data_IF_561925563387
#
_entry.id   IF_561925563387
#
_cell.length_a   1.000
_cell.length_b   1.000
_cell.length_c   1.000
_cell.angle_alpha   90.00
_cell.angle_beta   90.00
_cell.angle_gamma   90.00
#
_symmetry.space_group_name_H-M   'P 1'
#
loop_
_entity.id
_entity.type
_entity.pdbx_description
1 polymer ?
#
# COMPACT_ATOMS: atom_id res chain seq x y z
N UNK A 1 24.00 34.29 -19.82
CA UNK A 1 24.35 32.42 -19.18
C UNK A 1 22.85 31.57 -18.98
N UNK A 2 22.54 30.85 -19.92
CA UNK A 2 21.18 30.32 -19.60
C UNK A 2 21.98 28.78 -19.09
N UNK A 3 21.28 28.56 -17.54
CA UNK A 3 21.54 27.47 -16.49
C UNK A 3 20.57 26.77 -17.67
N UNK A 4 20.61 26.00 -18.41
CA UNK A 4 19.69 24.93 -18.62
C UNK A 4 20.05 23.66 -17.65
N UNK A 5 19.07 23.55 -16.89
CA UNK A 5 19.02 22.65 -15.94
C UNK A 5 19.01 21.40 -16.48
N UNK A 6 19.54 19.94 -16.84
CA UNK A 6 19.45 18.93 -17.03
C UNK A 6 18.06 18.37 -16.44
N UNK A 7 17.14 17.52 -17.18
CA UNK A 7 16.19 17.25 -17.02
C UNK A 7 16.52 16.30 -15.80
N UNK A 8 15.51 16.23 -14.76
CA UNK A 8 15.90 15.35 -13.57
C UNK A 8 15.54 13.79 -13.64
N UNK A 9 16.27 13.00 -13.52
CA UNK A 9 15.55 11.28 -13.59
C UNK A 9 15.03 10.71 -13.13
N UNK A 10 14.48 10.35 -13.54
CA UNK A 10 13.21 9.48 -12.69
C UNK A 10 13.27 9.02 -11.61
N UNK A 11 14.89 8.30 -10.96
CA UNK A 11 14.85 7.77 -9.87
C UNK A 11 15.29 8.83 -9.18
N UNK A 12 16.10 10.14 -9.15
CA UNK A 12 15.82 11.28 -8.74
C UNK A 12 14.55 12.06 -8.11
N UNK A 13 13.72 11.56 -9.11
CA UNK A 13 12.17 12.17 -8.62
C UNK A 13 11.86 11.48 -7.65
N UNK A 14 11.55 10.06 -7.73
CA UNK A 14 11.21 9.01 -6.75
C UNK A 14 12.45 9.60 -5.66
N UNK A 15 13.16 9.95 -5.41
CA UNK A 15 14.21 10.05 -4.53
C UNK A 15 13.82 11.39 -3.41
N UNK A 16 13.69 12.13 -4.58
CA UNK A 16 13.30 13.31 -3.71
C UNK A 16 11.90 13.58 -3.19
N UNK A 17 10.96 12.74 -3.78
CA UNK A 17 9.81 12.91 -3.31
C UNK A 17 9.53 11.78 -1.83
N UNK A 18 10.39 10.78 -1.67
CA UNK A 18 10.64 10.21 -0.95
C UNK A 18 11.06 11.11 0.81
N UNK A 19 12.10 11.97 0.01
CA UNK A 19 13.16 12.77 0.83
C UNK A 19 11.63 13.65 1.58
N UNK A 20 11.18 14.30 0.73
CA UNK A 20 10.32 15.29 1.38
C UNK A 20 8.86 14.59 2.01
N UNK A 21 8.80 13.16 1.88
CA UNK A 21 8.17 12.56 2.93
C UNK A 21 8.66 12.22 4.07
N UNK A 22 9.56 11.74 4.26
CA UNK A 22 9.99 11.45 4.84
C UNK A 22 10.60 12.57 5.99
N UNK A 23 10.91 13.97 5.48
CA UNK A 23 10.86 15.01 6.33
C UNK A 23 9.39 15.81 6.75
N UNK A 24 8.55 15.51 6.43
CA UNK A 24 7.39 15.69 6.59
C UNK A 24 6.37 14.69 7.79
N UNK A 25 7.57 12.76 7.85
CA UNK A 25 6.69 11.98 8.83
C UNK A 25 7.86 12.55 9.91
N UNK A 26 8.81 13.00 10.05
CA UNK A 26 10.05 13.53 11.15
C UNK A 26 9.32 14.54 12.05
N UNK A 27 9.16 15.93 10.98
CA UNK A 27 8.73 16.78 11.65
C UNK A 27 7.12 17.48 11.51
N UNK A 28 6.55 17.07 10.24
CA UNK A 28 5.53 18.43 9.69
C UNK A 28 4.22 18.25 10.64
N UNK A 29 3.42 18.57 10.97
CA UNK A 29 2.52 19.04 12.04
C UNK A 29 1.07 17.63 12.15
N UNK A 30 0.91 17.55 10.88
CA UNK A 30 0.29 16.06 10.42
C UNK A 30 1.14 14.67 10.37
N UNK A 31 2.46 14.67 10.86
CA UNK A 31 3.09 13.10 11.05
C UNK A 31 2.10 12.46 11.73
N UNK A 32 2.10 11.14 11.18
CA UNK A 32 1.45 10.05 11.84
C UNK A 32 2.62 9.32 13.01
N UNK A 33 3.65 9.87 13.06
CA UNK A 33 4.39 9.39 13.83
C UNK A 33 4.14 9.70 15.37
N UNK A 34 4.24 8.93 16.57
CA UNK A 34 3.78 9.52 17.32
C UNK A 34 5.11 10.47 17.95
N UNK A 35 4.48 11.67 18.92
CA UNK A 35 5.57 12.08 19.56
C UNK A 35 6.91 11.89 20.09
N UNK A 36 6.31 10.89 21.29
CA UNK A 36 7.74 9.90 21.88
C UNK A 36 8.49 9.28 20.57
N UNK A 37 8.32 8.62 19.73
CA UNK A 37 8.91 8.08 19.10
C UNK A 37 9.55 9.03 17.59
N UNK A 38 9.38 10.02 17.34
CA UNK A 38 9.78 10.87 16.67
C UNK A 38 11.65 11.50 16.78
N UNK A 39 11.47 11.35 17.85
CA UNK A 39 12.97 11.79 18.22
C UNK A 39 13.86 10.67 17.35
N UNK A 40 13.62 9.16 17.83
CA UNK A 40 14.61 8.18 17.09
C UNK A 40 13.78 8.01 15.71
N UNK A 41 13.07 8.83 15.11
CA UNK A 41 12.94 8.44 13.50
C UNK A 41 14.10 8.81 12.83
N UNK A 42 14.60 7.71 12.06
CA UNK A 42 15.63 8.08 10.76
C UNK A 42 14.97 7.61 9.73
N UNK A 43 13.43 7.91 9.24
CA UNK A 43 13.35 7.90 7.83
C UNK A 43 12.41 6.53 7.68
N UNK A 44 11.81 6.71 6.57
CA UNK A 44 10.70 5.62 6.19
C UNK A 44 11.84 4.18 5.46
N UNK A 45 11.18 3.44 5.58
CA UNK A 45 11.89 1.98 4.69
C UNK A 45 11.72 1.71 3.61
N UNK A 46 12.17 2.14 2.17
CA UNK A 46 12.07 1.50 1.30
C UNK A 46 12.71 0.60 0.22
N UNK A 47 12.19 -0.31 -0.16
CA UNK A 47 12.71 -0.89 -1.39
C UNK A 47 13.75 -0.43 -2.45
N UNK A 48 14.73 0.01 -3.21
CA UNK A 48 15.90 -0.11 -4.00
C UNK A 48 14.40 0.74 -5.27
N UNK A 49 14.49 1.85 -6.27
CA UNK A 49 14.02 2.02 -7.34
C UNK A 49 14.08 1.35 -7.96
N UNK A 50 13.04 0.85 -9.20
CA UNK A 50 12.92 -0.08 -9.82
C UNK A 50 11.91 0.35 -10.71
N UNK A 51 12.31 0.96 -11.84
CA UNK A 51 11.71 1.63 -12.78
C UNK A 51 10.68 0.77 -13.57
N UNK A 52 11.49 -0.96 -13.63
CA UNK A 52 10.06 -2.27 -13.90
C UNK A 52 8.77 -1.78 -13.64
N UNK A 53 8.48 -1.21 -12.35
CA UNK A 53 7.57 -1.11 -11.42
C UNK A 53 6.89 -0.07 -11.51
N UNK A 54 6.69 0.68 -12.51
CA UNK A 54 6.42 1.57 -13.42
C UNK A 54 5.74 0.87 -14.29
N UNK A 55 4.56 1.05 -14.45
CA UNK A 55 3.62 0.56 -15.66
C UNK A 55 2.70 1.58 -15.99
N UNK A 56 2.20 1.42 -17.15
CA UNK A 56 0.98 1.97 -17.73
C UNK A 56 -0.34 1.15 -17.64
N UNK A 57 -1.45 1.39 -17.20
CA UNK A 57 -2.58 1.33 -16.59
C UNK A 57 -4.01 1.63 -17.44
N UNK A 58 -4.83 1.17 -17.93
CA UNK A 58 -5.53 1.83 -18.62
C UNK A 58 -7.21 1.14 -17.64
N UNK A 59 -7.66 2.69 -17.00
CA UNK A 59 -8.54 2.32 -16.59
C UNK A 59 -9.85 2.31 -17.68
N UNK A 60 -10.55 1.05 -16.96
CA UNK A 60 -11.85 0.86 -17.27
C UNK A 60 -12.82 1.26 -16.35
N UNK A 61 -13.50 2.55 -16.69
CA UNK A 61 -14.55 3.29 -15.90
C UNK A 61 -15.44 2.15 -15.76
N UNK A 62 -15.99 1.96 -14.74
CA UNK A 62 -17.48 1.27 -14.72
C UNK A 62 -18.50 1.49 -14.96
N UNK A 63 -19.62 1.04 -15.68
CA UNK A 63 -20.94 1.90 -16.00
C UNK A 63 -21.47 2.36 -14.88
N UNK A 64 -21.22 2.11 -13.77
CA UNK A 64 -21.25 1.97 -12.17
C UNK A 64 -20.25 3.12 -11.36
N UNK A 65 -20.58 4.44 -11.26
CA UNK A 65 -19.96 5.32 -10.98
C UNK A 65 -20.77 5.41 -9.61
N UNK A 66 -21.89 4.58 -9.57
CA UNK A 66 -22.76 4.76 -8.22
C UNK A 66 -22.65 3.38 -7.52
N UNK A 67 -21.75 2.54 -8.18
CA UNK A 67 -21.59 1.31 -6.90
C UNK A 67 -20.51 1.57 -5.56
N UNK A 68 -21.41 1.29 -4.65
CA UNK A 68 -20.78 1.77 -3.47
C UNK A 68 -20.49 0.44 -2.86
N UNK A 69 -19.15 0.31 -2.39
CA UNK A 69 -18.75 -1.25 -1.20
C UNK A 69 -18.76 -0.92 0.42
N UNK A 70 -18.98 -1.66 0.76
CA UNK A 70 -18.08 -1.63 2.50
C UNK A 70 -16.83 -2.04 2.10
N UNK A 71 -16.27 -0.96 2.89
CA UNK A 71 -13.88 -1.87 2.70
C UNK A 71 -14.06 -1.74 4.64
N UNK A 72 -13.71 -3.27 5.15
CA UNK A 72 -13.33 -3.35 6.13
C UNK A 72 -12.44 -2.30 6.49
N UNK A 73 -12.39 -2.29 7.53
CA UNK A 73 -10.66 -1.49 8.95
C UNK A 73 -10.21 -2.31 9.88
N UNK A 74 -8.86 -1.21 10.01
CA UNK A 74 -8.24 -2.25 10.79
C UNK A 74 -8.62 -2.07 12.33
N UNK A 75 -9.68 -1.36 12.64
CA UNK A 75 -10.68 -1.81 13.71
C UNK A 75 -11.93 -2.47 13.61
N UNK A 76 -11.77 -3.22 12.79
CA UNK A 76 -13.35 -4.03 12.43
C UNK A 76 -14.44 -3.32 11.61
N UNK A 77 -15.05 -1.93 11.98
CA UNK A 77 -15.90 -1.10 11.25
C UNK A 77 -15.62 -1.47 9.63
N UNK A 78 -16.13 -0.53 9.08
CA UNK A 78 -16.50 -0.69 7.72
C UNK A 78 -16.30 0.65 7.14
N UNK A 79 -15.54 1.23 6.08
CA UNK A 79 -16.04 2.76 5.11
C UNK A 79 -16.86 2.04 4.24
N UNK A 80 -17.22 3.35 4.00
CA UNK A 80 -17.98 3.70 2.78
C UNK A 80 -17.47 3.80 1.28
N UNK A 81 -17.29 3.12 0.13
CA UNK A 81 -16.31 3.88 -0.90
C UNK A 81 -16.86 3.33 -2.62
N UNK A 82 -16.83 4.35 -3.22
CA UNK A 82 -17.50 4.29 -4.39
C UNK A 82 -16.32 3.30 -5.51
N UNK A 83 -16.87 2.93 -6.20
CA UNK A 83 -15.91 1.77 -7.24
C UNK A 83 -15.52 2.62 -8.37
N UNK A 84 -14.48 3.19 -8.74
CA UNK A 84 -14.49 4.50 -9.87
C UNK A 84 -14.38 2.87 -11.10
N UNK A 85 -13.50 2.22 -11.27
CA UNK A 85 -13.26 1.39 -12.12
C UNK A 85 -11.91 0.19 -11.84
N UNK A 86 -11.86 -0.42 -13.07
CA UNK A 86 -10.36 -1.34 -12.71
C UNK A 86 -9.41 -0.98 -13.96
N UNK A 87 -7.85 -0.65 -13.23
CA UNK A 87 -6.67 -0.47 -13.93
C UNK A 87 -6.50 -1.79 -14.34
N UNK A 88 -6.12 -1.90 -15.60
CA UNK A 88 -5.75 -3.07 -16.38
C UNK A 88 -4.59 -2.56 -16.93
N UNK A 89 -3.18 -3.39 -16.42
CA UNK A 89 -1.57 -3.62 -16.82
C UNK A 89 -1.31 -4.69 -16.69
N UNK A 90 0.12 -4.49 -17.65
CA UNK A 90 1.26 -5.75 -17.53
C UNK A 90 2.12 -5.63 -17.02
N UNK A 91 2.16 -6.54 -15.84
CA UNK A 91 3.37 -6.53 -14.91
C UNK A 91 3.78 -7.54 -14.48
N UNK A 92 5.14 -8.05 -15.36
CA UNK A 92 6.34 -9.47 -14.83
C UNK A 92 5.58 -10.08 -16.26
N UNK A 93 4.82 -9.09 -17.49
CA UNK A 93 4.68 -10.48 -18.66
C UNK A 93 3.33 -10.96 -18.07
N UNK A 94 2.56 -10.75 -16.93
CA UNK A 94 1.56 -11.04 -16.94
C UNK A 94 0.46 -9.94 -16.86
N UNK A 95 -0.98 -10.40 -17.75
CA UNK A 95 -2.06 -9.52 -17.19
C UNK A 95 -2.49 -9.45 -16.09
N UNK A 96 -2.91 -8.19 -15.33
CA UNK A 96 -3.19 -7.79 -13.75
C UNK A 96 -4.47 -6.53 -13.98
N UNK A 97 -4.96 -6.72 -12.84
CA UNK A 97 -6.06 -5.82 -12.56
C UNK A 97 -6.14 -5.25 -11.54
N UNK A 98 -6.12 -4.05 -10.66
CA UNK A 98 -6.33 -3.21 -9.54
C UNK A 98 -7.58 -2.64 -9.41
N UNK A 99 -8.48 -2.49 -8.21
CA UNK A 99 -9.64 -1.73 -8.44
C UNK A 99 -8.95 -0.22 -7.94
N UNK A 100 -9.78 0.86 -8.22
CA UNK A 100 -10.09 2.04 -8.13
C UNK A 100 -10.99 2.79 -7.03
N UNK A 101 -10.68 2.87 -6.03
CA UNK A 101 -11.77 3.95 -5.44
C UNK A 101 -11.71 5.40 -4.95
N UNK A 102 -12.75 5.58 -4.58
CA UNK A 102 -12.47 7.04 -3.55
C UNK A 102 -13.82 6.99 -2.90
N UNK A 103 -13.60 7.55 -1.51
CA UNK A 103 -14.53 7.54 -0.39
C UNK A 103 -16.03 8.05 -1.06
N UNK A 104 -16.94 7.69 -0.55
CA UNK A 104 -18.80 7.70 -0.85
C UNK A 104 -18.55 9.06 -0.93
N UNK A 105 -18.40 9.81 0.44
CA UNK A 105 -18.72 11.56 0.62
C UNK A 105 -18.02 12.17 -0.15
N UNK A 106 -16.44 11.99 -0.91
CA UNK A 106 -16.17 12.79 -1.39
C UNK A 106 -17.02 13.49 -2.41
N UNK A 107 -16.35 14.97 -2.87
CA UNK A 107 -17.81 15.22 -4.07
C UNK A 107 -16.80 15.45 -4.79
N UNK A 108 -15.43 15.17 -4.80
CA UNK A 108 -14.28 14.83 -5.88
C UNK A 108 -13.83 14.08 -6.13
N UNK A 109 -13.49 13.48 -7.12
CA UNK A 109 -13.12 12.24 -8.05
C UNK A 109 -11.16 12.40 -8.50
N UNK A 110 -10.73 13.59 -7.80
CA UNK A 110 -9.48 13.80 -8.63
C UNK A 110 -8.69 13.34 -8.24
N UNK A 111 -8.55 12.18 -6.96
CA UNK A 111 -7.58 10.95 -6.32
C UNK A 111 -8.10 10.11 -6.54
N UNK A 112 -7.75 9.14 -6.92
CA UNK A 112 -8.38 7.81 -6.98
C UNK A 112 -7.27 6.97 -5.86
N UNK A 113 -8.34 6.02 -4.81
CA UNK A 113 -7.49 5.57 -4.14
C UNK A 113 -7.21 4.22 -4.71
N UNK A 114 -5.75 3.52 -4.00
CA UNK A 114 -5.49 1.88 -5.30
C UNK A 114 -5.31 1.41 -4.12
N UNK A 115 -6.24 0.82 -2.92
CA UNK A 115 -5.33 -0.07 -1.81
C UNK A 115 -4.48 -1.76 -2.52
N UNK A 116 -4.09 -2.25 -2.21
CA UNK A 116 -3.37 -3.25 -2.70
C UNK A 116 -2.57 -4.54 -1.62
N UNK A 117 -3.07 -5.27 -1.88
CA UNK A 117 -1.92 -6.66 -1.51
C UNK A 117 -1.00 -7.34 -2.24
N UNK A 118 -0.03 -7.96 -2.03
CA UNK A 118 1.09 -8.37 -2.87
C UNK A 118 1.56 -9.67 -1.93
N UNK A 119 2.63 -10.48 -2.82
CA UNK A 119 3.26 -11.67 -2.45
C UNK A 119 4.27 -10.69 -0.95
N UNK A 120 4.70 -9.58 -0.72
CA UNK A 120 5.82 -9.23 -0.10
C UNK A 120 5.15 -9.27 1.25
N UNK A 121 3.91 -9.25 1.03
CA UNK A 121 3.08 -8.82 2.64
C UNK A 121 3.29 -9.64 3.46
N UNK A 122 3.47 -9.04 4.68
CA UNK A 122 3.45 -10.08 6.01
C UNK A 122 5.28 -10.65 5.97
N UNK A 123 6.00 -10.32 5.17
CA UNK A 123 7.55 -10.63 5.00
C UNK A 123 8.57 -9.79 5.25
N UNK A 124 7.90 -8.80 3.64
CA UNK A 124 8.89 -7.54 3.51
C UNK A 124 8.15 -6.23 3.46
N UNK A 125 7.16 -6.10 3.75
CA UNK A 125 5.71 -5.06 4.11
C UNK A 125 4.75 -5.44 4.64
N UNK A 126 4.37 -4.22 4.99
CA UNK A 126 2.80 -4.23 6.20
C UNK A 126 1.94 -5.19 5.34
N UNK A 127 1.36 -6.09 6.72
CA UNK A 127 0.73 -7.55 6.67
C UNK A 127 -0.52 -6.94 6.02
N UNK A 128 -1.39 -5.69 6.29
CA UNK A 128 -2.89 -5.03 5.71
C UNK A 128 -2.81 -4.95 4.54
N UNK A 129 -1.35 -4.64 3.94
CA UNK A 129 -1.45 -3.78 2.12
C UNK A 129 -0.81 -2.42 2.30
N UNK A 130 -0.83 -2.11 0.98
CA UNK A 130 0.08 -0.91 0.50
C UNK A 130 -0.98 0.05 -0.40
N UNK A 131 -0.71 1.25 -0.19
CA UNK A 131 -1.44 1.84 -1.39
C UNK A 131 -1.01 2.20 -2.11
N UNK A 132 -1.87 2.95 -3.14
CA UNK A 132 -0.88 3.70 -4.10
C UNK A 132 -2.47 5.38 -4.52
N UNK A 133 -1.78 6.19 -4.48
CA UNK A 133 -2.76 7.32 -4.34
C UNK A 133 -2.54 7.89 -6.49
N UNK A 134 -3.51 7.78 -6.94
CA UNK A 134 -3.10 8.20 -8.33
C UNK A 134 -4.12 9.85 -8.37
N UNK A 135 -3.66 10.38 -9.34
CA UNK A 135 -4.68 11.88 -9.99
C UNK A 135 -5.49 11.38 -11.13
N UNK A 136 -6.77 11.49 -11.19
CA UNK A 136 -7.15 11.64 -12.09
C UNK A 136 -6.70 11.92 -13.32
N UNK A 137 -6.83 11.08 -14.41
CA UNK A 137 -6.36 11.10 -15.64
C UNK A 137 -7.25 11.50 -16.70
N UNK A 138 -7.06 12.90 -17.44
CA UNK A 138 -8.77 13.05 -18.35
C UNK A 138 -8.62 12.02 -19.75
N UNK A 139 -7.73 11.31 -20.20
CA UNK A 139 -7.44 10.26 -20.89
C UNK A 139 -7.71 8.76 -20.65
N UNK A 140 -7.80 8.94 -19.07
CA UNK A 140 -7.96 7.35 -18.73
C UNK A 140 -6.89 6.66 -18.59
N UNK A 141 -5.80 6.84 -18.88
CA UNK A 141 -4.35 6.12 -18.43
C UNK A 141 -3.86 6.58 -17.63
N UNK A 142 -3.30 6.09 -16.69
CA UNK A 142 -2.28 5.95 -15.28
C UNK A 142 -1.00 5.30 -15.11
N UNK A 143 0.02 6.53 -15.35
CA UNK A 143 1.07 5.22 -14.51
C UNK A 143 1.48 4.85 -12.84
N UNK A 144 1.18 3.61 -13.01
CA UNK A 144 0.74 2.85 -11.90
C UNK A 144 2.26 2.56 -11.61
N UNK A 145 2.58 3.67 -10.64
CA UNK A 145 3.98 3.85 -10.11
C UNK A 145 4.25 3.21 -8.58
N UNK A 146 4.64 1.63 -8.50
CA UNK A 146 5.04 0.92 -7.07
C UNK A 146 6.11 1.48 -6.38
N UNK A 147 6.73 1.75 -6.96
CA UNK A 147 7.99 2.79 -6.29
C UNK A 147 7.83 3.86 -5.33
N UNK A 148 6.19 3.92 -5.66
CA UNK A 148 5.40 5.32 -4.33
C UNK A 148 4.49 4.71 -3.87
N UNK A 149 4.38 3.43 -3.88
CA UNK A 149 3.56 2.33 -2.72
C UNK A 149 3.66 2.53 -1.59
N UNK A 150 2.88 3.03 -0.27
CA UNK A 150 3.20 3.51 0.38
C UNK A 150 2.15 2.85 1.78
N UNK A 151 2.58 2.90 2.64
CA UNK A 151 2.40 1.90 3.93
C UNK A 151 1.15 2.77 4.63
N UNK A 152 -0.26 2.11 4.83
CA UNK A 152 -1.15 2.92 5.71
C UNK A 152 -0.70 3.46 7.38
N UNK A 153 -0.96 4.75 7.75
CA UNK A 153 -0.71 5.75 8.83
C UNK A 153 -0.75 4.64 10.05
N UNK A 154 -1.95 3.37 10.41
CA UNK A 154 -1.71 2.77 11.58
C UNK A 154 -0.63 1.62 11.72
N UNK A 155 0.21 1.59 10.34
CA UNK A 155 1.54 0.97 10.62
C UNK A 155 2.51 1.87 11.57
N UNK A 156 2.19 2.74 11.97
CA UNK A 156 3.05 3.73 12.73
C UNK A 156 1.85 4.57 13.94
N UNK A 157 0.92 3.97 13.56
CA UNK A 157 0.47 4.55 14.71
C UNK A 157 -0.99 3.86 14.64
N UNK A 158 -1.09 2.92 15.98
CA UNK A 158 -2.73 2.32 16.10
C UNK A 158 -3.97 3.08 16.22
N UNK A 159 -3.80 4.34 16.43
CA UNK A 159 -5.42 5.23 16.35
C UNK A 159 -5.83 5.44 15.23
N UNK A 160 -4.62 5.56 14.22
CA UNK A 160 -5.45 5.68 12.96
C UNK A 160 -6.34 4.44 12.73
N UNK A 161 -7.16 4.81 11.96
CA UNK A 161 -8.31 3.70 11.57
C UNK A 161 -7.80 3.43 10.01
N UNK A 162 -7.41 2.31 9.36
CA UNK A 162 -7.14 2.28 8.06
C UNK A 162 -8.08 1.39 7.23
N UNK A 163 -8.21 1.30 5.91
CA UNK A 163 -9.14 0.39 5.25
C UNK A 163 -8.04 -0.67 4.94
N UNK A 164 -8.64 -1.88 4.64
CA UNK A 164 -7.99 -2.72 4.31
C UNK A 164 -8.69 -3.32 2.58
N UNK A 165 -7.34 -3.81 2.07
CA UNK A 165 -7.63 -3.92 0.50
C UNK A 165 -8.33 -4.62 0.38
N UNK A 166 -9.52 -5.15 -0.49
CA UNK A 166 -10.29 -6.06 -0.53
C UNK A 166 -9.62 -7.55 -1.89
N UNK A 167 -10.17 -8.48 -1.31
CA UNK A 167 -9.63 -9.68 -1.71
C UNK A 167 -9.22 -9.72 -3.38
N UNK A 168 -10.20 -9.04 -4.04
CA UNK A 168 -9.55 -8.55 -5.66
C UNK A 168 -8.58 -8.04 -6.02
N UNK A 169 -8.24 -6.55 -4.98
CA UNK A 169 -6.83 -6.21 -5.02
C UNK A 169 -5.71 -6.85 -4.22
N UNK A 170 -5.28 -8.21 -4.34
CA UNK A 170 -4.42 -8.88 -4.54
C UNK A 170 -3.45 -9.18 -5.48
N UNK A 171 -2.56 -9.05 -5.42
CA UNK A 171 -1.58 -9.17 -6.87
C UNK A 171 -0.92 -10.58 -5.94
N UNK A 172 -0.51 -11.66 -7.03
CA UNK A 172 0.46 -12.99 -6.55
C UNK A 172 1.05 -12.87 -6.97
N UNK A 173 1.85 -11.71 -7.26
CA UNK A 173 3.63 -11.88 -7.43
C UNK A 173 4.03 -10.55 -6.04
N UNK A 174 5.51 -10.97 -5.76
CA UNK A 174 5.78 -9.96 -4.88
C UNK A 174 6.05 -8.72 -5.18
N UNK A 175 5.95 -7.88 -4.67
CA UNK A 175 6.13 -6.26 -5.55
C UNK A 175 7.36 -5.56 -4.83
N UNK A 176 8.43 -5.83 -4.90
CA UNK A 176 9.60 -5.24 -4.52
C UNK A 176 10.29 -3.64 -4.60
N UNK A 177 9.38 -3.08 -4.58
CA UNK A 177 9.30 -1.82 -4.83
C UNK A 177 8.28 -0.25 -4.09
N UNK A 178 8.32 0.24 -3.55
CA UNK A 178 8.08 1.92 -2.44
C UNK A 178 8.78 1.14 -0.97
N UNK A 179 7.28 1.35 0.01
CA UNK A 179 7.48 1.32 1.33
C UNK A 179 7.31 -0.19 1.69
N UNK A 180 9.00 -0.53 2.39
CA UNK A 180 9.06 -1.46 3.72
C UNK A 180 8.01 -1.28 4.60
N UNK A 181 8.18 -2.48 5.49
CA UNK A 181 8.36 -2.86 6.63
C UNK A 181 8.31 -1.36 7.88
N UNK A 182 8.29 -0.44 8.78
CA UNK A 182 8.88 0.11 9.17
C UNK A 182 10.10 0.16 10.15
N UNK A 183 10.90 -0.22 10.23
CA UNK A 183 11.88 -0.55 11.33
C UNK A 183 11.71 -0.83 12.52
N UNK A 184 12.03 -1.13 13.30
CA UNK A 184 11.33 -1.46 14.68
C UNK A 184 9.98 -1.62 15.14
N UNK A 185 9.16 -1.88 14.34
CA UNK A 185 7.90 -2.41 14.77
C UNK A 185 7.73 -3.36 14.16
N UNK A 186 7.35 -4.27 15.12
CA UNK A 186 7.12 -6.32 15.08
C UNK A 186 5.78 -6.42 14.31
N UNK A 187 5.69 -7.55 13.05
CA UNK A 187 4.66 -7.92 12.65
C UNK A 187 4.16 -9.00 14.11
N UNK A 188 2.90 -7.73 14.42
CA UNK A 188 2.27 -8.07 15.33
C UNK A 188 1.01 -9.35 15.32
N UNK A 189 0.98 -10.24 14.70
CA UNK A 189 0.14 -11.77 14.17
C UNK A 189 -0.87 -11.91 15.94
N UNK A 190 -1.15 -11.00 14.82
CA UNK A 190 -3.49 -11.09 15.60
C UNK A 190 -3.48 -12.26 15.23
N UNK A 191 -3.46 -13.66 16.21
CA UNK A 191 -4.24 -14.58 15.95
C UNK A 191 -4.35 -15.70 17.25
N UNK A 192 -5.47 -15.14 17.80
CA UNK A 192 -5.67 -16.32 18.92
C UNK A 192 -5.33 -17.80 18.57
N UNK A 193 -4.33 -18.34 19.45
CA UNK A 193 -4.74 -19.67 18.97
C UNK A 193 -3.32 -20.33 19.08
N UNK A 194 -2.94 -20.64 20.33
CA UNK A 194 -1.97 -21.97 21.21
C UNK A 194 -2.39 -23.07 20.56
N UNK A 195 -2.20 -23.90 19.21
CA UNK A 195 -2.28 -25.02 19.20
C UNK A 195 -1.06 -25.90 19.76
N UNK A 196 -0.88 -26.14 20.82
CA UNK A 196 -0.32 -27.54 21.60
C UNK A 196 -0.68 -28.54 20.84
N UNK A 197 0.39 -28.86 19.89
CA UNK A 197 0.39 -30.23 19.55
C UNK A 197 0.57 -31.24 20.88
N UNK A 198 -0.46 -31.81 21.12
CA UNK A 198 -0.06 -32.46 22.66
C UNK A 198 0.40 -33.81 21.70
N UNK A 199 1.62 -34.21 22.02
CA UNK A 199 2.58 -35.44 21.64
C UNK A 199 1.95 -36.22 22.01
N UNK A 200 1.12 -37.14 20.95
CA UNK A 200 0.49 -38.91 21.21
C UNK A 200 1.69 -39.45 21.10
N UNK A 201 1.62 -40.11 22.30
CA UNK A 201 2.21 -41.43 22.91
C UNK A 201 2.15 -42.62 22.58
N UNK A 202 2.88 -43.03 21.52
CA UNK A 202 2.83 -44.31 20.84
C UNK A 202 3.12 -45.55 21.86
N UNK A 203 1.89 -45.95 22.89
CA UNK A 203 2.28 -47.19 23.32
C UNK A 203 2.93 -48.40 22.90
N UNK A 204 4.38 -48.25 22.70
CA UNK A 204 4.53 -49.96 22.46
C UNK A 204 3.68 -50.82 23.11
N UNK A 205 3.01 -51.78 21.90
CA UNK A 205 2.99 -53.22 22.22
C UNK A 205 4.18 -54.12 22.31
N UNK A 206 4.14 -55.00 23.57
CA UNK A 206 4.97 -55.67 23.86
C UNK A 206 4.34 -57.11 24.36
N UNK A 207 4.86 -58.17 23.71
CA UNK A 207 4.48 -59.52 23.83
C UNK A 207 2.97 -60.47 23.31
#
# INVERSE_FOLDING_TARGET
MSCAHAPVSYEQEVAAGRGEKDAAFKSGQDSPIPAAERAGFAGLSYFDIDPSFRVAAALAETEMSTRVIEMDTTDGTRQRMRVIGTLAFTLGGERRALTAYVPETSRDARRLFVPFRDATNRAETYGGGRYLDLERSSIGIYDLDFNRAYNPFCVYDTQYVCPLPPPENTLPLGIKAGEKMPRGKTMSFGGSGVREFGGSTVAGSRR
#
